data_IF_240626321194
#
_entry.id   IF_240626321194
#
_cell.length_a   1.000
_cell.length_b   1.000
_cell.length_c   1.000
_cell.angle_alpha   90.00
_cell.angle_beta   90.00
_cell.angle_gamma   90.00
#
_symmetry.space_group_name_H-M   'P 1'
#
loop_
_entity.id
_entity.type
_entity.pdbx_description
1 polymer ?
#
# COMPACT_ATOMS: atom_id res chain seq x y z
N UNK A 1 -6.82 8.34 -9.04
CA UNK A 1 -7.71 8.42 -7.88
C UNK A 1 -7.46 7.45 -6.82
N UNK A 2 -8.32 7.51 -5.79
CA UNK A 2 -7.49 7.34 -4.50
C UNK A 2 -8.75 5.80 -3.97
N UNK A 3 -7.72 5.34 -3.20
CA UNK A 3 -8.84 4.11 -2.13
C UNK A 3 -8.92 3.14 -3.39
N UNK A 4 -8.14 2.47 -4.18
CA UNK A 4 -8.54 1.87 -5.19
C UNK A 4 -7.56 0.38 -4.12
N UNK A 5 -8.84 -0.56 -4.02
CA UNK A 5 -8.57 -1.95 -3.09
C UNK A 5 -7.05 -3.05 -4.37
N UNK A 6 -6.64 -3.16 -3.13
CA UNK A 6 -5.34 -4.29 -3.55
C UNK A 6 -4.99 -5.41 -2.91
N UNK A 7 -3.81 -6.34 -3.35
CA UNK A 7 -4.41 -7.37 -2.81
C UNK A 7 -2.35 -7.40 -2.43
N UNK A 8 -2.07 -7.21 -1.05
CA UNK A 8 -0.55 -7.04 -0.20
C UNK A 8 -0.09 -8.29 0.24
N UNK A 9 0.41 -8.72 -0.01
CA UNK A 9 1.60 -9.68 0.90
C UNK A 9 2.35 -9.03 2.23
N UNK A 10 2.04 -8.95 3.23
CA UNK A 10 2.63 -8.08 4.27
C UNK A 10 3.16 -9.24 5.31
N UNK A 11 4.02 -8.70 6.13
CA UNK A 11 4.61 -9.00 7.23
C UNK A 11 4.20 -8.72 8.60
N UNK A 12 3.92 -9.47 9.55
CA UNK A 12 3.06 -9.13 10.50
C UNK A 12 4.66 -9.51 11.67
N UNK A 13 5.55 -8.22 12.56
CA UNK A 13 6.14 -8.89 13.34
C UNK A 13 5.44 -9.11 14.80
N UNK A 14 6.56 -9.92 15.43
CA UNK A 14 5.67 -10.41 16.63
C UNK A 14 5.91 -9.47 17.26
N UNK A 15 6.06 -7.89 17.20
CA UNK A 15 5.43 -6.75 18.18
C UNK A 15 4.18 -6.26 17.46
N UNK A 16 3.52 -6.86 16.65
CA UNK A 16 2.49 -6.13 16.04
C UNK A 16 2.19 -5.65 15.02
N UNK A 17 4.16 -4.83 14.79
CA UNK A 17 4.34 -4.16 13.22
C UNK A 17 3.77 -5.01 11.82
N UNK A 18 2.77 -4.19 11.25
CA UNK A 18 2.68 -4.75 10.01
C UNK A 18 3.40 -4.04 8.32
N UNK A 19 4.14 -4.52 8.29
CA UNK A 19 4.67 -3.91 6.79
C UNK A 19 4.30 -4.42 5.52
N UNK A 20 3.54 -3.71 4.72
CA UNK A 20 3.51 -4.25 3.11
C UNK A 20 5.31 -4.77 2.44
N UNK A 21 5.01 -5.68 1.83
CA UNK A 21 6.32 -6.21 0.88
C UNK A 21 6.05 -6.17 -0.67
N UNK A 22 4.97 -6.61 -0.89
CA UNK A 22 4.37 -6.56 -2.34
C UNK A 22 3.38 -6.38 -2.61
N UNK A 23 2.58 -6.13 -4.12
CA UNK A 23 0.85 -5.65 -3.85
C UNK A 23 1.14 -6.23 -5.23
N UNK A 24 0.09 -6.67 -5.36
CA UNK A 24 -0.92 -6.83 -7.08
C UNK A 24 -2.15 -5.89 -7.01
N UNK A 25 -1.72 -5.16 -8.33
CA UNK A 25 -2.82 -4.50 -8.72
C UNK A 25 -3.07 -4.82 -10.24
N UNK A 26 -3.79 -4.14 -10.60
CA UNK A 26 -4.33 -4.36 -11.95
C UNK A 26 -3.63 -3.02 -13.03
N UNK A 27 -3.56 -3.11 -13.87
CA UNK A 27 -3.19 -1.96 -15.28
C UNK A 27 -4.08 -1.45 -16.41
N UNK A 28 -4.17 -0.56 -16.81
CA UNK A 28 -4.94 -0.14 -17.39
C UNK A 28 -5.92 -1.01 -18.89
N UNK A 29 -5.01 -2.16 -19.06
CA UNK A 29 -5.31 -3.16 -20.06
C UNK A 29 -6.44 -4.00 -19.13
N UNK A 30 -6.50 -4.18 -17.53
CA UNK A 30 -7.12 -5.01 -16.55
C UNK A 30 -6.18 -6.12 -16.82
N UNK A 31 -4.47 -6.19 -16.62
CA UNK A 31 -3.72 -7.07 -16.41
C UNK A 31 -2.92 -6.99 -15.13
N UNK A 32 -2.81 -7.97 -15.01
CA UNK A 32 -2.54 -8.02 -13.10
C UNK A 32 -1.09 -8.13 -12.89
N UNK A 33 -0.54 -6.71 -12.36
CA UNK A 33 0.48 -6.11 -12.29
C UNK A 33 1.40 -6.28 -10.62
N UNK A 34 2.21 -7.65 -10.65
CA UNK A 34 2.87 -7.74 -9.39
C UNK A 34 3.72 -6.55 -8.97
N UNK A 35 4.02 -5.65 -7.45
CA UNK A 35 4.86 -4.74 -7.01
C UNK A 35 5.63 -5.00 -6.37
N UNK A 36 6.64 -5.13 -6.44
CA UNK A 36 7.67 -5.59 -5.14
C UNK A 36 7.88 -3.83 -4.53
N UNK A 37 8.09 -3.71 -3.50
CA UNK A 37 8.41 -2.23 -2.49
C UNK A 37 9.57 -2.44 -2.12
N UNK A 38 10.35 -1.37 -2.80
CA UNK A 38 11.71 -1.54 -2.99
C UNK A 38 12.28 -1.10 -1.67
N UNK A 39 11.07 0.33 -0.77
CA UNK A 39 11.20 1.31 0.20
C UNK A 39 10.29 1.34 1.10
N UNK A 40 9.84 1.37 2.47
CA UNK A 40 8.91 2.09 2.62
C UNK A 40 9.26 3.35 3.60
N UNK A 41 9.21 4.69 2.63
CA UNK A 41 9.39 5.51 3.56
C UNK A 41 9.04 6.51 5.07
N UNK A 42 7.79 6.31 4.66
CA UNK A 42 7.36 6.28 6.22
C UNK A 42 6.04 5.97 6.61
N UNK A 43 5.45 6.02 7.64
CA UNK A 43 4.13 4.93 8.01
C UNK A 43 3.85 6.61 9.30
N UNK A 44 2.31 6.87 8.94
CA UNK A 44 1.67 7.32 9.61
C UNK A 44 0.49 6.85 10.18
N UNK A 45 0.08 6.72 11.18
CA UNK A 45 -1.51 6.63 11.19
C UNK A 45 -1.98 7.59 11.25
N UNK A 46 -3.66 7.31 10.80
CA UNK A 46 -4.51 8.26 10.60
C UNK A 46 -6.15 7.73 11.13
N UNK A 47 -6.70 8.30 11.31
CA UNK A 47 -8.00 8.27 12.03
C UNK A 47 -9.32 8.99 11.45
N UNK A 48 -10.17 8.57 11.11
CA UNK A 48 -11.21 9.00 10.35
C UNK A 48 -12.16 8.20 10.93
N UNK A 49 -13.08 9.48 11.42
CA UNK A 49 -14.64 8.64 11.86
C UNK A 49 -14.68 7.47 13.12
N UNK A 50 -13.61 7.54 13.50
CA UNK A 50 -13.41 6.89 14.42
C UNK A 50 -12.42 5.01 13.51
N UNK A 51 -12.60 5.28 12.45
CA UNK A 51 -11.41 4.36 11.86
C UNK A 51 -10.27 4.32 11.59
N UNK A 52 -9.37 3.73 12.31
CA UNK A 52 -7.83 3.44 12.42
C UNK A 52 -7.34 2.85 10.96
N UNK A 53 -6.49 3.53 10.52
CA UNK A 53 -5.84 2.97 9.33
C UNK A 53 -4.42 3.43 9.57
N UNK A 54 -3.12 3.04 9.01
CA UNK A 54 -1.83 3.47 8.42
C UNK A 54 -1.90 3.74 7.13
N UNK A 55 -0.85 4.52 6.63
CA UNK A 55 -0.56 5.34 5.43
C UNK A 55 0.88 4.99 5.47
N UNK A 56 1.35 3.89 4.31
CA UNK A 56 2.58 3.84 4.21
C UNK A 56 3.13 4.51 3.01
N UNK A 57 3.75 5.38 3.21
CA UNK A 57 4.68 6.25 2.05
C UNK A 57 5.70 5.67 1.20
N UNK A 58 5.44 4.61 0.09
CA UNK A 58 6.11 3.60 -0.93
C UNK A 58 7.10 4.33 -1.98
N UNK A 59 8.23 3.24 -2.21
CA UNK A 59 8.67 3.35 -3.15
C UNK A 59 9.10 2.22 -3.79
N UNK A 60 9.02 1.91 -5.40
CA UNK A 60 8.73 1.12 -5.93
C UNK A 60 9.10 1.03 -7.72
N UNK A 61 9.70 0.22 -8.45
CA UNK A 61 9.29 0.01 -9.83
C UNK A 61 8.75 -0.20 -10.42
N UNK A 62 7.75 0.30 -11.21
CA UNK A 62 6.65 -0.12 -11.96
C UNK A 62 6.93 -0.13 -13.19
N UNK A 63 7.23 -1.17 -13.70
CA UNK A 63 7.03 -0.70 -15.33
C UNK A 63 8.78 -0.39 -16.30
N UNK A 64 9.66 -0.50 -15.49
CA UNK A 64 10.58 0.39 -15.43
C UNK A 64 10.89 1.65 -14.88
N UNK A 65 10.00 2.50 -14.02
CA UNK A 65 9.55 3.66 -13.61
C UNK A 65 9.67 3.76 -11.95
N UNK A 66 10.23 4.40 -11.59
CA UNK A 66 9.63 4.92 -10.24
C UNK A 66 8.77 5.72 -9.60
N UNK A 67 7.76 5.08 -8.71
CA UNK A 67 6.77 5.34 -8.88
C UNK A 67 6.85 5.71 -7.08
N UNK A 68 6.61 6.56 -6.68
CA UNK A 68 6.39 7.07 -5.15
C UNK A 68 4.46 6.98 -5.03
N UNK A 69 4.12 6.41 -4.06
CA UNK A 69 2.54 5.83 -3.78
C UNK A 69 2.30 5.76 -2.13
N UNK A 70 1.38 6.19 -1.87
CA UNK A 70 0.63 5.33 -0.68
C UNK A 70 -0.23 4.83 -0.32
N UNK A 71 0.21 3.48 0.22
CA UNK A 71 -0.40 2.31 0.71
C UNK A 71 -1.69 3.02 1.86
N UNK A 72 -2.31 2.62 1.81
CA UNK A 72 -3.66 2.66 3.31
C UNK A 72 -3.55 1.42 3.74
N UNK A 73 -3.88 0.86 4.95
CA UNK A 73 -3.75 -0.52 5.50
C UNK A 73 -5.13 0.00 6.59
N UNK A 74 -6.59 -0.07 6.33
CA UNK A 74 -7.37 -0.20 7.34
C UNK A 74 -7.33 -1.63 8.59
N UNK A 75 -7.38 -1.24 9.77
CA UNK A 75 -6.61 -2.10 10.73
C UNK A 75 -7.74 -2.92 10.81
N UNK A 76 -9.33 -2.12 11.23
CA UNK A 76 -10.61 -3.04 11.36
C UNK A 76 -10.82 -3.75 10.19
N UNK A 77 -10.17 -4.15 9.48
CA UNK A 77 -10.78 -4.78 8.12
C UNK A 77 -9.90 -5.48 7.19
N UNK A 78 -8.54 -5.52 8.04
CA UNK A 78 -7.42 -5.95 7.53
C UNK A 78 -7.17 -5.96 5.84
N UNK A 79 -7.52 -4.54 5.45
CA UNK A 79 -7.44 -4.70 3.94
C UNK A 79 -6.60 -3.56 3.87
N UNK A 80 -6.39 -3.75 2.35
CA UNK A 80 -5.43 -2.57 1.57
C UNK A 80 -5.62 -2.19 0.62
N UNK A 81 -5.22 -1.12 0.56
CA UNK A 81 -5.61 -0.32 -0.73
C UNK A 81 -4.47 0.83 -1.21
N UNK A 82 -4.38 1.11 -2.65
CA UNK A 82 -3.34 2.90 -2.78
C UNK A 82 -4.58 3.87 -2.69
N UNK A 83 -4.10 4.48 -1.47
CA UNK A 83 -4.59 6.00 -1.27
C UNK A 83 -4.28 6.83 -2.24
N UNK A 84 -3.39 6.63 -2.55
CA UNK A 84 -3.02 8.07 -3.68
C UNK A 84 -1.53 7.39 -4.63
N UNK A 85 -1.38 8.25 -5.80
CA UNK A 85 0.23 7.66 -5.84
C UNK A 85 0.64 9.42 -6.37
N UNK A 86 1.69 9.45 -5.72
CA UNK A 86 2.55 10.65 -5.51
C UNK A 86 2.95 11.23 -6.86
N UNK A 87 3.78 10.09 -7.67
CA UNK A 87 4.77 10.56 -8.97
C UNK A 87 5.21 9.07 -9.20
#
# INVERSE_FOLDING_TARGET
>A
MSNQPVDVISVCSANGDIRPLRLRMEDEQHQLLRVDIDEIISVRPIQFVGIEAQIFLCKAIVKGKEWLFELKYTIRTHSWCIHRRVY
#
